data_IF_395462129435
#
_entry.id   IF_395462129435
#
_cell.length_a   1.000
_cell.length_b   1.000
_cell.length_c   1.000
_cell.angle_alpha   90.00
_cell.angle_beta   90.00
_cell.angle_gamma   90.00
#
_symmetry.space_group_name_H-M   'P 1'
#
loop_
_entity.id
_entity.type
_entity.pdbx_description
1 polymer ?
#
# COMPACT_ATOMS: atom_id res chain seq x y z
N UNK A 1 16.78 17.81 -7.45
CA UNK A 1 15.71 17.63 -7.42
C UNK A 1 15.26 17.47 -6.13
N UNK A 2 14.94 18.38 -5.32
CA UNK A 2 14.67 18.87 -3.71
C UNK A 2 13.71 19.12 -3.61
N UNK A 3 13.16 19.95 -4.48
CA UNK A 3 11.59 21.11 -4.27
C UNK A 3 10.20 20.54 -4.30
N UNK A 4 10.06 19.54 -4.55
CA UNK A 4 8.80 18.91 -5.07
C UNK A 4 8.10 18.33 -3.71
N UNK A 5 8.78 17.92 -2.71
CA UNK A 5 8.14 16.93 -1.66
C UNK A 5 7.86 17.94 -0.56
N UNK A 6 8.60 18.80 -0.21
CA UNK A 6 8.91 20.33 0.76
C UNK A 6 7.17 20.81 0.44
N UNK A 7 6.37 20.63 -0.23
CA UNK A 7 5.31 21.42 -0.38
C UNK A 7 3.73 20.13 0.45
N UNK A 8 4.40 19.50 0.57
CA UNK A 8 3.40 18.72 1.67
C UNK A 8 3.24 18.60 3.33
N UNK A 9 4.62 18.94 3.30
CA UNK A 9 5.24 18.99 4.76
C UNK A 9 4.84 20.27 4.99
N UNK A 10 4.23 21.12 4.58
CA UNK A 10 3.41 22.68 4.78
C UNK A 10 2.29 22.50 5.32
N UNK A 11 1.63 21.56 4.85
CA UNK A 11 -0.19 21.34 4.72
C UNK A 11 -0.60 20.67 6.20
N UNK A 12 -0.01 19.92 7.05
CA UNK A 12 -0.17 19.50 8.48
C UNK A 12 0.53 19.97 9.40
N UNK A 13 0.40 21.57 9.31
CA UNK A 13 1.18 21.74 10.82
C UNK A 13 -0.07 21.93 11.44
N UNK A 14 -0.29 21.56 13.01
CA UNK A 14 -1.19 21.44 14.14
C UNK A 14 -1.28 23.39 14.31
N UNK A 15 -2.65 23.58 13.75
CA UNK A 15 -2.62 25.12 13.90
C UNK A 15 -2.01 25.97 15.58
N UNK A 16 -1.35 26.66 15.13
CA UNK A 16 -0.86 27.07 16.91
C UNK A 16 -1.84 28.71 16.90
N UNK A 17 -2.12 28.22 18.06
CA UNK A 17 -2.84 29.26 18.74
C UNK A 17 -1.92 30.84 18.89
N UNK A 18 -2.82 31.70 17.95
CA UNK A 18 -2.14 33.10 17.47
C UNK A 18 -1.69 32.86 16.10
N UNK A 19 -2.12 32.06 15.17
CA UNK A 19 -1.73 32.11 14.07
C UNK A 19 -2.49 33.06 13.01
N UNK A 20 -2.15 33.93 11.97
CA UNK A 20 -3.43 35.07 11.39
C UNK A 20 -3.57 33.89 10.48
N UNK A 21 -5.18 33.90 10.65
CA UNK A 21 -5.95 33.13 9.31
C UNK A 21 -5.96 34.04 7.98
N UNK A 22 -5.30 33.38 7.04
CA UNK A 22 -5.41 34.08 5.65
C UNK A 22 -6.97 34.36 5.04
N UNK A 23 -6.93 35.59 4.85
CA UNK A 23 -8.49 35.75 4.81
C UNK A 23 -8.88 34.75 2.83
N UNK A 24 -9.47 33.97 3.02
CA UNK A 24 -10.11 33.50 1.75
C UNK A 24 -10.71 34.38 0.76
N UNK A 25 -10.63 34.50 -0.64
CA UNK A 25 -10.37 34.82 -0.95
C UNK A 25 -11.84 35.43 -1.39
N UNK A 26 -12.79 34.79 -1.10
CA UNK A 26 -14.44 34.89 -0.85
C UNK A 26 -14.96 34.39 0.03
N UNK A 27 -15.02 35.14 1.28
CA UNK A 27 -15.69 34.55 2.30
C UNK A 27 -17.31 34.54 2.29
N UNK A 28 -17.99 35.16 1.57
CA UNK A 28 -19.50 35.60 1.26
C UNK A 28 -20.19 33.85 0.63
N UNK A 29 -19.25 32.86 0.02
CA UNK A 29 -19.19 31.63 -0.54
C UNK A 29 -19.60 30.77 0.53
N UNK A 30 -18.69 31.31 1.54
CA UNK A 30 -19.02 30.38 2.88
C UNK A 30 -19.84 30.74 3.69
N UNK A 31 -20.03 32.02 3.71
CA UNK A 31 -21.45 32.78 4.61
C UNK A 31 -22.12 31.42 4.52
N UNK A 32 -23.20 30.41 5.92
CA UNK A 32 -24.32 30.46 6.25
C UNK A 32 -25.56 31.31 5.40
N UNK A 33 -25.57 31.77 4.25
CA UNK A 33 -26.81 32.38 3.35
C UNK A 33 -27.50 31.09 3.21
N UNK A 34 -28.75 31.43 3.89
CA UNK A 34 -30.20 30.35 3.64
C UNK A 34 -29.62 30.00 2.46
N UNK A 35 -30.58 28.11 2.09
CA UNK A 35 -30.89 28.11 1.11
C UNK A 35 -31.56 28.34 0.10
N UNK A 36 -30.94 29.39 -1.05
CA UNK A 36 -31.53 29.98 -1.63
C UNK A 36 -31.32 29.03 -2.98
N UNK A 37 -32.71 28.36 -3.02
CA UNK A 37 -33.16 27.68 -4.77
C UNK A 37 -32.26 28.12 -5.66
N UNK A 38 -31.52 27.37 -5.93
CA UNK A 38 -30.39 28.12 -7.49
C UNK A 38 -31.58 29.04 -7.95
N UNK A 39 -30.97 30.17 -8.39
CA UNK A 39 -31.90 31.33 -9.07
C UNK A 39 -31.90 30.39 -10.64
N UNK A 40 -30.63 29.11 -11.29
CA UNK A 40 -30.77 28.52 -12.29
C UNK A 40 -32.00 28.69 -13.45
N UNK A 41 -33.33 28.62 -12.39
CA UNK A 41 -34.52 28.25 -13.07
C UNK A 41 -34.55 26.61 -13.57
N UNK A 42 -33.18 25.40 -12.42
CA UNK A 42 -33.39 24.51 -12.87
C UNK A 42 -34.19 23.67 -11.48
N UNK A 43 -35.49 23.40 -12.38
CA UNK A 43 -36.64 22.17 -11.25
C UNK A 43 -35.73 21.11 -11.18
N UNK A 44 -35.46 21.16 -9.64
CA UNK A 44 -34.64 19.72 -9.02
C UNK A 44 -35.81 19.46 -9.09
N UNK A 45 -35.89 18.08 -9.69
CA UNK A 45 -37.01 17.43 -9.08
C UNK A 45 -36.85 16.37 -8.24
N UNK A 46 -36.86 16.90 -6.72
CA UNK A 46 -36.82 16.52 -5.16
C UNK A 46 -37.78 15.14 -4.97
N UNK A 47 -37.51 13.89 -5.52
CA UNK A 47 -38.55 12.90 -5.73
C UNK A 47 -38.27 12.38 -4.32
N UNK A 48 -39.65 11.76 -3.80
CA UNK A 48 -40.21 10.81 -2.70
C UNK A 48 -38.56 9.95 -2.44
N UNK A 49 -37.66 9.58 -1.10
CA UNK A 49 -36.97 8.63 -1.02
C UNK A 49 -37.22 7.25 -1.36
N UNK A 50 -38.56 6.94 -2.36
CA UNK A 50 -39.04 5.70 -2.16
C UNK A 50 -39.21 5.15 -4.37
N UNK A 51 -38.67 6.34 -4.96
CA UNK A 51 -38.62 6.40 -6.48
C UNK A 51 -38.08 5.57 -6.74
N UNK A 52 -37.49 4.88 -7.60
CA UNK A 52 -36.60 4.14 -8.82
C UNK A 52 -35.91 4.87 -9.34
N UNK A 53 -34.47 4.44 -9.20
CA UNK A 53 -33.78 5.76 -9.78
C UNK A 53 -32.98 5.95 -11.04
N UNK A 54 -33.57 4.59 -11.49
CA UNK A 54 -33.76 3.71 -13.06
C UNK A 54 -34.22 3.24 -13.40
N UNK A 55 -34.52 2.82 -14.64
CA UNK A 55 -35.15 1.41 -15.61
C UNK A 55 -34.17 0.69 -15.78
N UNK A 56 -34.39 -0.80 -15.25
CA UNK A 56 -33.72 -1.94 -16.43
C UNK A 56 -34.95 -2.81 -17.06
N UNK A 57 -34.13 -2.51 -18.70
CA UNK A 57 -34.86 -3.11 -19.58
C UNK A 57 -35.07 -4.87 -19.44
N UNK A 58 -36.22 -5.03 -19.41
CA UNK A 58 -36.85 -6.29 -18.92
C UNK A 58 -36.27 -7.31 -20.82
N UNK A 59 -35.82 -6.88 -21.86
CA UNK A 59 -35.38 -7.84 -22.83
C UNK A 59 -33.79 -7.91 -22.89
N UNK A 60 -33.13 -6.87 -22.44
CA UNK A 60 -31.58 -6.44 -22.71
C UNK A 60 -31.09 -6.70 -21.16
N UNK A 61 -31.82 -6.16 -20.41
CA UNK A 61 -30.78 -5.91 -18.67
C UNK A 61 -29.86 -4.48 -18.69
N UNK A 62 -30.21 -3.77 -19.96
CA UNK A 62 -29.42 -2.81 -19.70
C UNK A 62 -30.66 -1.57 -19.12
N UNK A 63 -29.67 -0.76 -17.76
CA UNK A 63 -30.22 0.11 -16.76
C UNK A 63 -30.18 1.47 -17.87
N UNK A 64 -31.75 2.04 -18.07
CA UNK A 64 -31.90 3.13 -18.51
C UNK A 64 -32.09 4.28 -17.49
N UNK A 65 -31.68 5.81 -17.46
CA UNK A 65 -32.73 6.73 -17.01
C UNK A 65 -33.92 6.64 -16.65
N UNK A 66 -34.66 7.02 -15.69
CA UNK A 66 -35.58 7.16 -15.28
C UNK A 66 -37.08 7.73 -16.14
N UNK A 67 -36.57 8.29 -17.17
CA UNK A 67 -37.62 9.59 -18.17
C UNK A 67 -36.85 8.71 -19.54
N UNK A 68 -36.21 7.80 -19.76
CA UNK A 68 -36.20 7.21 -21.19
C UNK A 68 -37.91 6.48 -21.50
N UNK A 69 -38.02 6.93 -22.60
CA UNK A 69 -39.12 5.97 -23.51
C UNK A 69 -38.60 5.09 -24.14
N UNK A 70 -37.67 4.10 -24.33
CA UNK A 70 -37.13 3.69 -24.89
C UNK A 70 -35.66 3.17 -24.64
N UNK A 71 -34.98 1.69 -24.77
CA UNK A 71 -34.34 1.32 -24.38
C UNK A 71 -32.89 1.98 -24.90
N UNK A 72 -31.49 2.28 -24.62
CA UNK A 72 -30.60 2.86 -25.47
C UNK A 72 -29.81 1.79 -26.46
N UNK A 73 -29.75 0.70 -25.68
CA UNK A 73 -29.61 -0.66 -26.20
C UNK A 73 -30.31 -1.36 -27.72
N UNK A 74 -31.32 -1.95 -26.94
CA UNK A 74 -32.52 -2.40 -27.49
C UNK A 74 -33.71 -1.83 -28.46
N UNK A 75 -33.44 -0.76 -28.10
CA UNK A 75 -34.89 -0.28 -28.67
C UNK A 75 -36.04 -0.27 -27.89
N UNK A 76 -36.19 -1.30 -27.21
CA UNK A 76 -37.51 -1.80 -26.77
C UNK A 76 -37.76 -0.38 -25.86
N UNK A 77 -40.08 -0.59 -25.67
CA UNK A 77 -40.44 0.79 -24.74
C UNK A 77 -40.30 0.42 -23.70
N UNK A 78 -39.80 1.01 -22.53
CA UNK A 78 -39.58 1.09 -21.51
C UNK A 78 -40.36 1.40 -20.45
N UNK A 79 -41.85 2.05 -21.08
CA UNK A 79 -43.49 2.17 -19.89
C UNK A 79 -44.25 1.30 -20.62
N UNK A 80 -44.03 0.22 -20.40
CA UNK A 80 -44.61 -1.24 -20.61
C UNK A 80 -45.52 -1.58 -19.49
N UNK A 81 -46.54 -2.13 -19.41
CA UNK A 81 -47.56 -2.80 -17.96
C UNK A 81 -46.19 -3.96 -17.67
N UNK A 82 -46.04 -5.02 -18.47
CA UNK A 82 -44.86 -5.57 -18.35
C UNK A 82 -44.13 -5.15 -17.84
N UNK A 83 -42.92 -4.49 -18.39
CA UNK A 83 -41.75 -3.80 -18.08
C UNK A 83 -41.57 -3.02 -16.40
N UNK A 84 -42.91 -2.32 -16.28
CA UNK A 84 -43.33 -1.72 -14.91
C UNK A 84 -43.46 -3.08 -13.97
N UNK A 85 -44.25 -4.33 -14.22
CA UNK A 85 -44.40 -5.36 -13.58
C UNK A 85 -42.74 -5.68 -12.99
N UNK A 86 -41.96 -5.84 -14.05
CA UNK A 86 -40.50 -6.44 -13.64
C UNK A 86 -39.78 -5.15 -13.20
N UNK A 87 -39.93 -4.38 -13.09
CA UNK A 87 -38.82 -3.06 -12.40
C UNK A 87 -38.90 -3.39 -10.75
N UNK A 88 -40.83 -3.12 -10.85
CA UNK A 88 -41.51 -2.97 -9.48
C UNK A 88 -40.88 -4.72 -8.51
N UNK A 89 -41.28 -5.74 -9.21
CA UNK A 89 -40.21 -6.70 -8.53
C UNK A 89 -38.92 -6.81 -8.47
N UNK A 90 -37.72 -6.17 -9.39
CA UNK A 90 -36.60 -6.20 -9.10
C UNK A 90 -36.21 -5.07 -7.97
N UNK A 91 -36.96 -4.13 -8.09
CA UNK A 91 -36.57 -2.81 -7.12
C UNK A 91 -37.38 -3.54 -5.52
N UNK A 92 -38.28 -3.94 -5.58
CA UNK A 92 -38.63 -4.95 -4.23
C UNK A 92 -37.42 -5.85 -3.80
N UNK A 93 -36.88 -6.66 -4.26
CA UNK A 93 -36.17 -7.60 -4.11
C UNK A 93 -35.05 -6.70 -3.49
N UNK A 94 -34.27 -5.66 -4.27
CA UNK A 94 -33.25 -5.00 -4.33
C UNK A 94 -33.47 -4.31 -2.56
N UNK A 95 -34.53 -3.98 -2.49
CA UNK A 95 -34.88 -3.40 -1.27
C UNK A 95 -35.15 -3.91 -0.09
N UNK A 96 -35.64 -5.47 -0.10
CA UNK A 96 -34.96 -6.23 0.83
C UNK A 96 -33.80 -6.61 1.51
N UNK A 97 -32.46 -7.10 -0.42
CA UNK A 97 -31.85 -7.48 0.30
C UNK A 97 -30.85 -6.14 0.65
N UNK A 98 -30.73 -4.98 0.33
CA UNK A 98 -30.43 -3.93 1.56
C UNK A 98 -31.11 -3.74 2.52
N UNK A 99 -31.76 -3.32 2.94
CA UNK A 99 -32.36 -3.69 4.46
C UNK A 99 -31.91 -4.64 5.66
N UNK A 100 -31.89 -6.22 4.36
CA UNK A 100 -30.84 -7.14 5.11
C UNK A 100 -29.45 -7.15 5.72
N UNK A 101 -28.61 -6.48 4.65
CA UNK A 101 -27.57 -5.82 4.76
C UNK A 101 -27.56 -4.97 5.58
N UNK A 102 -28.27 -3.70 5.75
CA UNK A 102 -27.80 -2.70 7.21
C UNK A 102 -28.59 -2.91 8.13
N UNK A 103 -29.25 -4.30 8.40
CA UNK A 103 -29.56 -4.85 9.82
C UNK A 103 -28.51 -5.72 9.91
N UNK A 104 -27.45 -6.81 8.74
CA UNK A 104 -26.31 -7.29 9.68
C UNK A 104 -25.05 -6.16 9.27
N UNK A 105 -25.12 -4.89 8.98
CA UNK A 105 -23.90 -4.13 9.55
C UNK A 105 -24.43 -3.09 10.53
N UNK A 106 -26.04 -2.89 11.35
CA UNK A 106 -25.98 -2.91 12.43
C UNK A 106 -26.06 -3.77 13.18
N UNK A 107 -25.91 -5.25 13.07
CA UNK A 107 -25.39 -5.86 14.01
C UNK A 107 -24.60 -5.53 14.43
N UNK A 108 -23.00 -6.05 13.08
CA UNK A 108 -22.18 -5.77 13.27
C UNK A 108 -21.22 -4.58 14.10
N UNK A 109 -22.17 -3.52 13.69
CA UNK A 109 -21.53 -2.16 14.41
C UNK A 109 -22.20 -1.68 15.96
N UNK A 110 -23.66 -2.79 16.42
CA UNK A 110 -24.44 -2.24 17.64
C UNK A 110 -23.10 -2.78 18.52
N UNK A 111 -22.45 -1.65 18.93
CA UNK A 111 -21.57 -2.20 19.86
C UNK A 111 -22.23 -3.02 21.54
N UNK A 112 -21.11 -4.29 21.52
CA UNK A 112 -21.78 -4.98 22.95
C UNK A 112 -22.07 -4.24 23.97
N UNK A 113 -23.17 -4.06 24.77
CA UNK A 113 -23.55 -3.19 25.45
C UNK A 113 -23.06 -4.17 26.91
N UNK A 114 -21.27 -4.03 27.15
CA UNK A 114 -20.84 -4.65 28.47
C UNK A 114 -21.31 -3.44 29.36
N UNK A 115 -22.07 -4.18 30.48
CA UNK A 115 -22.75 -3.90 31.29
C UNK A 115 -21.75 -3.43 32.18
N UNK A 116 -21.58 -2.45 32.51
CA UNK A 116 -20.29 -1.78 33.69
C UNK A 116 -19.24 -1.26 32.88
N UNK A 117 -19.28 0.49 32.35
CA UNK A 117 -17.85 0.78 32.24
C UNK A 117 -17.71 1.29 31.13
N UNK A 118 -18.39 3.22 30.63
CA UNK A 118 -17.85 3.50 29.74
C UNK A 118 -16.62 3.58 29.80
N UNK A 119 -15.59 2.80 28.70
CA UNK A 119 -14.09 3.18 28.73
C UNK A 119 -13.96 1.24 27.97
N UNK A 120 -13.04 1.28 27.35
CA UNK A 120 -12.24 2.17 25.72
C UNK A 120 -12.19 0.85 24.09
N UNK A 121 -13.63 1.21 23.83
CA UNK A 121 -13.55 0.86 22.35
C UNK A 121 -12.60 0.98 21.19
N UNK A 122 -11.72 2.11 21.61
CA UNK A 122 -11.11 2.74 21.04
C UNK A 122 -9.51 2.04 21.10
N UNK A 123 -9.22 1.31 22.89
CA UNK A 123 -7.97 0.72 22.68
C UNK A 123 -7.90 -1.18 21.80
N UNK A 124 -9.18 -1.68 21.95
CA UNK A 124 -9.15 -2.53 21.19
C UNK A 124 -8.81 -2.45 19.53
N UNK A 125 -9.22 -1.70 18.79
CA UNK A 125 -8.64 -1.00 17.56
C UNK A 125 -7.22 -0.46 17.74
N UNK A 126 -6.67 0.42 17.91
CA UNK A 126 -5.27 0.88 18.27
C UNK A 126 -4.45 -0.47 18.80
N UNK A 127 -4.87 -1.47 19.68
CA UNK A 127 -3.93 -2.68 20.23
C UNK A 127 -3.50 -3.59 18.30
N UNK A 128 -4.79 -3.45 17.64
CA UNK A 128 -4.72 -4.08 16.48
C UNK A 128 -4.01 -3.61 15.75
N UNK A 129 -4.32 -1.87 15.43
CA UNK A 129 -3.19 -1.37 14.19
C UNK A 129 -1.88 -1.64 14.86
N UNK A 130 -1.54 -1.48 15.91
CA UNK A 130 -0.18 -1.28 16.21
C UNK A 130 0.73 -2.95 15.77
N UNK A 131 -0.36 -3.84 16.01
CA UNK A 131 0.02 -5.58 15.94
C UNK A 131 0.74 -5.22 14.53
N UNK A 132 -0.45 -4.76 13.63
CA UNK A 132 -0.78 -4.76 12.12
C UNK A 132 0.81 -4.06 11.80
N UNK A 133 0.92 -3.09 12.41
CA UNK A 133 2.11 -1.55 11.98
C UNK A 133 3.32 -2.85 12.54
N UNK A 134 3.52 -3.22 13.70
CA UNK A 134 4.77 -3.98 13.49
C UNK A 134 4.79 -4.88 12.67
N UNK A 135 4.02 -5.54 12.01
CA UNK A 135 4.27 -6.80 11.37
C UNK A 135 4.95 -5.80 9.87
N UNK A 136 4.21 -5.16 9.55
CA UNK A 136 4.63 -4.31 8.47
C UNK A 136 5.82 -3.66 8.76
N UNK A 137 6.12 -2.97 9.51
CA UNK A 137 7.69 -2.84 9.81
C UNK A 137 8.49 -3.71 10.06
N UNK A 138 8.65 -4.75 10.64
CA UNK A 138 9.55 -5.92 10.34
C UNK A 138 9.45 -6.57 9.15
N UNK A 139 8.75 -6.30 8.22
CA UNK A 139 8.58 -7.17 6.72
C UNK A 139 9.92 -6.06 6.06
N UNK A 140 8.97 -4.67 6.39
CA UNK A 140 9.76 -4.10 5.46
C UNK A 140 11.28 -3.52 5.72
N UNK A 141 11.45 -3.58 7.17
CA UNK A 141 12.67 -3.66 7.87
C UNK A 141 13.73 -5.14 7.36
N UNK A 142 12.79 -6.25 6.57
CA UNK A 142 13.37 -7.00 6.22
C UNK A 142 13.55 -7.17 4.84
N UNK A 143 12.74 -6.03 4.05
CA UNK A 143 12.97 -5.97 2.84
C UNK A 143 14.12 -4.65 2.66
N UNK A 144 14.19 -3.84 3.45
CA UNK A 144 15.49 -2.64 3.69
C UNK A 144 16.88 -3.12 3.87
N UNK A 145 16.91 -3.87 5.00
CA UNK A 145 18.05 -4.32 5.41
C UNK A 145 19.07 -4.91 4.51
N UNK A 146 18.72 -5.66 3.49
CA UNK A 146 19.46 -5.71 2.19
C UNK A 146 19.83 -4.97 1.31
N UNK A 147 18.93 -3.84 1.31
CA UNK A 147 19.20 -2.62 0.50
C UNK A 147 19.67 -1.00 1.35
N UNK A 148 19.49 -1.22 2.33
CA UNK A 148 19.83 0.21 3.50
C UNK A 148 21.73 0.25 4.04
N UNK A 149 22.02 -0.81 3.62
CA UNK A 149 23.82 -1.15 4.07
C UNK A 149 23.58 -1.70 5.13
N UNK A 150 22.57 -1.95 6.04
CA UNK A 150 22.64 -2.64 7.14
C UNK A 150 23.71 -3.36 7.33
N UNK A 151 24.35 -3.02 8.56
CA UNK A 151 25.44 -3.13 9.21
C UNK A 151 26.49 -4.70 8.99
N UNK A 152 25.59 -5.78 8.62
CA UNK A 152 26.16 -7.16 8.91
C UNK A 152 25.95 -7.46 7.51
N UNK A 153 25.45 -7.20 6.29
CA UNK A 153 25.96 -7.60 4.88
C UNK A 153 27.13 -7.86 4.69
N UNK A 154 28.18 -9.00 4.10
CA UNK A 154 29.01 -8.24 3.71
C UNK A 154 29.25 -7.83 2.35
N UNK A 155 30.10 -7.03 2.29
CA UNK A 155 29.95 -6.25 0.71
C UNK A 155 30.09 -7.02 -0.54
N UNK A 156 31.24 -8.26 -0.16
CA UNK A 156 31.03 -9.65 -1.38
C UNK A 156 29.60 -9.99 -1.91
N UNK A 157 28.63 -10.33 -0.99
CA UNK A 157 27.46 -10.66 -1.13
C UNK A 157 26.75 -9.60 -1.98
N UNK A 158 27.34 -8.08 -1.28
CA UNK A 158 25.81 -7.19 -2.26
C UNK A 158 26.41 -7.05 -3.47
N UNK A 159 27.65 -6.99 -3.62
CA UNK A 159 28.42 -7.02 -5.08
C UNK A 159 27.68 -8.41 -5.81
N UNK A 160 27.65 -9.11 -5.33
CA UNK A 160 27.13 -10.37 -6.32
C UNK A 160 25.67 -10.53 -6.34
N UNK A 161 24.81 -9.92 -5.19
CA UNK A 161 23.43 -9.85 -5.74
C UNK A 161 23.06 -8.48 -6.64
N UNK A 162 23.92 -7.43 -6.57
CA UNK A 162 23.69 -6.55 -7.42
C UNK A 162 24.02 -6.50 -9.21
N UNK A 163 24.36 -7.68 -9.19
CA UNK A 163 24.88 -8.22 -10.38
C UNK A 163 23.33 -9.01 -10.95
N UNK A 164 23.13 -9.08 -12.31
CA UNK A 164 22.26 -9.67 -12.91
C UNK A 164 22.37 -11.51 -12.63
N UNK A 165 21.21 -12.12 -12.79
CA UNK A 165 21.36 -13.62 -12.56
C UNK A 165 22.13 -14.27 -13.44
N UNK A 166 22.23 -13.99 -14.34
CA UNK A 166 23.69 -14.52 -15.59
C UNK A 166 24.50 -14.22 -15.52
N UNK A 167 24.95 -13.55 -15.03
CA UNK A 167 26.06 -13.21 -14.69
C UNK A 167 26.94 -13.80 -13.32
N UNK A 168 25.67 -13.82 -12.02
CA UNK A 168 26.40 -14.59 -11.03
C UNK A 168 26.96 -16.00 -11.15
N UNK A 169 26.61 -17.01 -12.40
CA UNK A 169 27.06 -18.21 -11.99
C UNK A 169 28.78 -17.94 -12.94
N UNK A 170 28.30 -16.81 -14.28
CA UNK A 170 30.09 -16.75 -14.47
C UNK A 170 31.00 -16.17 -13.18
N UNK A 171 30.32 -15.60 -12.66
CA UNK A 171 31.20 -14.54 -11.55
C UNK A 171 31.98 -15.46 -10.65
N UNK A 172 30.88 -16.50 -10.43
CA UNK A 172 31.46 -17.89 -9.33
C UNK A 172 32.15 -18.86 -9.66
N UNK A 173 32.14 -18.89 -11.08
CA UNK A 173 32.64 -19.99 -12.26
C UNK A 173 33.84 -19.45 -12.21
N UNK A 174 34.31 -18.05 -12.59
CA UNK A 174 35.34 -17.61 -12.85
C UNK A 174 36.37 -17.59 -11.26
N UNK A 175 35.78 -17.08 -9.99
CA UNK A 175 36.51 -17.60 -8.77
C UNK A 175 36.79 -18.80 -8.88
N UNK A 176 36.03 -20.17 -8.85
CA UNK A 176 36.12 -21.17 -8.62
C UNK A 176 37.33 -21.71 -9.53
N UNK A 177 37.16 -21.47 -10.73
CA UNK A 177 38.10 -22.20 -11.64
C UNK A 177 39.79 -21.26 -11.40
N UNK A 178 40.07 -19.87 -11.05
CA UNK A 178 40.85 -18.92 -10.24
C UNK A 178 41.64 -19.91 -9.29
N UNK A 179 41.01 -20.27 -8.63
CA UNK A 179 41.67 -20.45 -7.03
C UNK A 179 42.07 -22.03 -7.23
N UNK A 180 40.82 -22.92 -7.87
CA UNK A 180 41.42 -24.23 -8.26
C UNK A 180 42.60 -24.04 -9.20
N UNK A 181 42.84 -23.35 -10.02
CA UNK A 181 43.94 -23.50 -10.81
C UNK A 181 45.29 -22.95 -10.10
N UNK A 182 45.30 -21.53 -8.97
CA UNK A 182 46.70 -21.63 -8.42
C UNK A 182 46.59 -22.15 -7.36
N UNK A 183 45.49 -23.15 -6.63
CA UNK A 183 45.92 -24.04 -5.73
C UNK A 183 46.59 -25.45 -6.21
N UNK A 184 45.98 -25.85 -7.21
CA UNK A 184 46.78 -26.70 -8.21
C UNK A 184 48.28 -26.51 -8.45
N UNK A 185 48.63 -25.47 -8.79
CA UNK A 185 49.61 -24.86 -9.52
C UNK A 185 50.83 -24.50 -7.97
N UNK A 186 49.91 -24.09 -6.52
CA UNK A 186 50.88 -24.14 -5.49
C UNK A 186 51.23 -25.48 -5.07
N UNK A 187 50.75 -26.40 -5.20
CA UNK A 187 50.45 -27.92 -4.76
C UNK A 187 51.51 -28.54 -5.43
N UNK A 188 51.60 -28.37 -6.74
CA UNK A 188 52.72 -29.20 -7.71
C UNK A 188 54.30 -28.41 -7.90
N UNK A 189 54.12 -27.36 -7.64
CA UNK A 189 55.14 -26.80 -8.25
C UNK A 189 56.31 -26.39 -7.33
N UNK A 190 56.04 -26.13 -5.94
CA UNK A 190 56.67 -26.19 -4.70
C UNK A 190 57.29 -24.36 -4.64
N UNK A 191 56.81 -23.75 -6.10
CA UNK A 191 57.81 -21.88 -6.07
C UNK A 191 57.19 -21.05 -4.73
N UNK A 192 57.69 -20.28 -4.23
CA UNK A 192 57.05 -19.30 -3.61
C UNK A 192 55.89 -18.76 -4.20
N UNK A 193 55.80 -18.77 -5.11
CA UNK A 193 54.80 -17.40 -5.95
C UNK A 193 53.26 -17.95 -6.52
N UNK A 194 52.56 -19.10 -6.62
CA UNK A 194 51.86 -19.25 -6.93
C UNK A 194 51.34 -19.37 -5.23
N UNK A 195 52.03 -19.71 -4.24
CA UNK A 195 51.49 -20.21 -2.88
C UNK A 195 51.06 -18.65 -2.61
N UNK A 196 52.05 -17.79 -2.93
CA UNK A 196 51.36 -16.37 -2.30
C UNK A 196 49.83 -15.87 -3.35
N UNK A 197 50.08 -16.40 -4.49
CA UNK A 197 49.07 -15.88 -5.21
C UNK A 197 47.70 -16.43 -4.82
N UNK A 198 48.19 -17.74 -4.09
CA UNK A 198 46.81 -18.74 -3.74
C UNK A 198 46.18 -18.08 -2.16
N UNK A 199 46.81 -17.48 -1.58
CA UNK A 199 46.85 -17.20 0.12
C UNK A 199 46.74 -15.89 -0.08
N UNK A 200 46.71 -15.02 -0.98
CA UNK A 200 46.42 -13.57 -0.93
C UNK A 200 45.27 -13.14 -1.31
N UNK A 201 44.69 -13.94 -2.51
CA UNK A 201 43.57 -14.07 -3.11
C UNK A 201 42.29 -14.67 -2.33
N UNK A 202 42.46 -15.79 -1.59
CA UNK A 202 41.78 -16.39 -0.41
C UNK A 202 41.76 -15.14 0.78
N UNK A 203 42.78 -14.65 1.24
CA UNK A 203 42.51 -13.88 2.19
C UNK A 203 41.65 -12.56 1.63
N UNK A 204 41.77 -11.87 0.20
CA UNK A 204 41.08 -10.54 0.08
C UNK A 204 39.61 -11.23 -0.13
N UNK A 205 39.14 -12.44 -0.70
CA UNK A 205 37.67 -13.22 -0.51
C UNK A 205 37.20 -13.23 0.60
N UNK A 206 38.00 -13.29 1.61
CA UNK A 206 37.75 -14.12 2.99
C UNK A 206 37.22 -12.38 3.79
N UNK A 207 38.37 -11.32 3.57
CA UNK A 207 38.10 -10.25 3.91
C UNK A 207 37.11 -9.13 3.15
N UNK A 208 36.40 -9.84 1.65
CA UNK A 208 34.96 -9.23 1.43
C UNK A 208 33.82 -9.67 1.57
N UNK A 209 33.99 -11.01 2.23
CA UNK A 209 32.77 -11.82 2.43
C UNK A 209 32.45 -11.87 4.24
N UNK A 210 33.55 -11.30 4.64
CA UNK A 210 33.29 -11.21 6.42
C UNK A 210 32.70 -9.76 6.31
N UNK A 211 31.54 -9.85 7.74
CA UNK A 211 30.84 -8.76 8.30
C UNK A 211 31.87 -8.27 9.04
N UNK A 212 31.55 -6.62 8.59
CA UNK A 212 32.66 -5.38 9.18
C UNK A 212 32.52 -5.62 10.90
N UNK A 213 31.78 -6.22 11.67
CA UNK A 213 31.63 -6.06 12.79
C UNK A 213 32.05 -7.35 13.38
N UNK A 214 32.65 -8.10 13.08
CA UNK A 214 33.46 -9.36 13.04
C UNK A 214 35.17 -8.96 13.37
N UNK A 215 35.71 -7.53 12.56
CA UNK A 215 36.91 -6.91 12.53
C UNK A 215 37.08 -6.12 13.72
N UNK A 216 36.04 -5.58 14.56
CA UNK A 216 36.52 -5.05 15.79
C UNK A 216 36.98 -5.84 16.93
N UNK A 217 35.96 -6.93 17.06
CA UNK A 217 36.19 -8.12 18.31
C UNK A 217 37.84 -8.49 18.45
N UNK A 218 38.27 -8.50 17.17
CA UNK A 218 39.38 -9.17 17.62
C UNK A 218 40.58 -8.28 18.07
N UNK A 219 40.49 -6.60 18.08
CA UNK A 219 41.26 -5.67 18.63
C UNK A 219 41.03 -5.49 19.94
N UNK A 220 39.53 -6.01 20.70
CA UNK A 220 39.57 -5.20 22.21
C UNK A 220 39.58 -5.97 22.73
N UNK A 221 40.19 -7.38 23.13
CA UNK A 221 40.95 -8.38 23.61
C UNK A 221 42.12 -7.71 24.20
N UNK A 222 42.27 -6.83 24.21
CA UNK A 222 43.60 -6.16 25.39
C UNK A 222 43.41 -6.88 26.46
N UNK A 223 44.94 -7.27 26.91
CA UNK A 223 45.04 -7.78 28.27
C UNK A 223 44.61 -7.02 29.79
N UNK A 224 43.13 -7.65 30.40
CA UNK A 224 43.31 -7.45 31.60
C UNK A 224 43.83 -9.23 32.53
#
# INVERSE_FOLDING_TARGET
MAGRFTRFLRLERPHQPGEQHTPVANPARFAPEERRAPASGIETDEEPADAQPFLRCAQCEMDNTRFADRCANCGAPLHTPEQDLYNRQLWQKRRAEAAAEQEALRKMHTPVATDGGAQPVHDARYALGEVLAREVAEREEGRLSWMSGAVDVPFGIRAVMAMPPRWRWRAGGAVALWLGGTGIAALHTRHPTPMWLFFGSLGVLLAFFTPARRRYWWGSRGWW
#
